data_IF_822178500685
#
_entry.id   IF_822178500685
#
_cell.length_a   1.000
_cell.length_b   1.000
_cell.length_c   1.000
_cell.angle_alpha   90.00
_cell.angle_beta   90.00
_cell.angle_gamma   90.00
#
_symmetry.space_group_name_H-M   'P 1'
#
loop_
_entity.id
_entity.type
_entity.pdbx_description
1 polymer ?
#
# COMPACT_ATOMS: atom_id res chain seq x y z
N UNK A 1 -10.14 -9.15 -21.80
CA UNK A 1 -8.90 -9.21 -20.70
C UNK A 1 -8.61 -8.30 -20.55
N UNK A 2 -8.74 -7.91 -19.39
CA UNK A 2 -8.23 -6.42 -18.69
C UNK A 2 -6.94 -6.53 -17.94
N UNK A 3 -5.57 -6.16 -18.71
CA UNK A 3 -3.88 -6.61 -18.40
C UNK A 3 -3.62 -5.28 -17.94
N UNK A 4 -2.93 -5.38 -16.84
CA UNK A 4 -1.89 -3.69 -16.03
C UNK A 4 -0.41 -4.25 -16.16
N UNK A 5 0.32 -3.40 -15.90
CA UNK A 5 1.94 -4.00 -16.08
C UNK A 5 2.21 -2.94 -14.83
N UNK A 6 3.38 -3.31 -14.29
CA UNK A 6 3.51 -2.62 -13.15
C UNK A 6 4.61 -1.40 -13.73
N UNK A 7 5.28 -2.05 -15.50
CA UNK A 7 6.11 -0.98 -15.41
C UNK A 7 5.21 -0.03 -16.44
N UNK A 8 4.13 0.25 -16.89
CA UNK A 8 3.70 1.41 -16.76
C UNK A 8 2.58 1.73 -16.41
N UNK A 9 2.33 1.51 -14.86
CA UNK A 9 1.95 2.04 -13.98
C UNK A 9 2.04 3.77 -13.55
N UNK A 10 1.87 4.62 -13.63
CA UNK A 10 2.61 6.25 -13.15
C UNK A 10 2.19 6.19 -11.35
N UNK A 11 2.66 5.81 -10.88
CA UNK A 11 2.27 6.25 -8.90
C UNK A 11 2.46 8.06 -8.66
N UNK A 12 1.37 8.16 -7.93
CA UNK A 12 1.27 9.32 -7.31
C UNK A 12 1.81 9.51 -6.01
N UNK A 13 2.69 10.87 -5.79
CA UNK A 13 3.32 10.88 -4.42
C UNK A 13 1.72 10.77 -3.33
N UNK A 14 2.32 10.51 -2.16
CA UNK A 14 1.67 10.99 -0.90
C UNK A 14 2.64 10.62 -0.11
N UNK A 15 2.41 12.10 0.96
CA UNK A 15 3.36 12.27 2.20
C UNK A 15 2.56 12.81 3.44
N UNK A 16 3.47 13.14 4.09
CA UNK A 16 2.79 13.96 5.80
C UNK A 16 3.33 15.11 6.04
N UNK A 17 3.04 16.05 6.63
CA UNK A 17 2.95 17.51 7.16
C UNK A 17 3.93 17.64 8.11
N UNK A 18 3.78 16.20 9.08
CA UNK A 18 4.27 16.06 10.42
C UNK A 18 5.08 15.07 10.08
N UNK A 19 4.95 14.32 9.29
CA UNK A 19 6.17 13.58 9.67
C UNK A 19 6.74 12.78 8.39
N UNK A 20 8.10 14.03 8.09
CA UNK A 20 8.71 14.03 6.73
C UNK A 20 9.03 12.61 6.29
N UNK A 21 9.26 11.33 7.47
CA UNK A 21 9.58 10.16 6.97
C UNK A 21 8.16 9.28 6.55
N UNK A 22 6.90 9.87 6.86
CA UNK A 22 5.74 9.63 5.78
C UNK A 22 5.93 10.13 4.68
N UNK A 23 6.35 9.28 3.45
CA UNK A 23 6.34 9.15 1.95
C UNK A 23 6.33 8.24 1.13
N UNK A 24 5.59 7.97 0.06
CA UNK A 24 5.23 6.46 -0.59
C UNK A 24 5.07 7.34 -1.63
N UNK A 25 5.01 6.62 -3.43
CA UNK A 25 4.34 6.62 -4.34
C UNK A 25 3.26 5.20 -4.37
N UNK A 26 2.08 5.51 -4.85
CA UNK A 26 1.27 4.14 -4.91
C UNK A 26 0.29 4.14 -5.84
N UNK A 27 -0.49 3.63 -6.55
CA UNK A 27 -1.40 3.33 -7.73
C UNK A 27 -2.13 2.16 -8.09
N UNK A 28 -3.26 2.03 -8.19
CA UNK A 28 -3.70 0.77 -7.89
C UNK A 28 -4.46 -0.02 -9.51
N UNK A 29 -3.43 -0.96 -9.84
CA UNK A 29 -3.19 -1.98 -10.86
C UNK A 29 -4.32 -2.32 -11.24
N UNK A 30 -5.48 -2.64 -10.30
CA UNK A 30 -6.56 -2.99 -10.44
C UNK A 30 -7.65 -2.71 -9.79
N UNK A 31 -8.94 -2.62 -10.09
CA UNK A 31 -10.01 -2.51 -9.09
C UNK A 31 -11.45 -2.52 -9.72
N UNK A 32 -12.65 -2.44 -9.23
CA UNK A 32 -13.50 -2.54 -9.45
C UNK A 32 -14.27 -2.37 -10.70
N UNK A 33 -13.62 -0.90 -10.98
CA UNK A 33 -13.93 0.07 -11.99
C UNK A 33 -13.00 -0.50 -13.33
N UNK A 34 -12.18 -1.54 -13.10
CA UNK A 34 -11.47 -2.48 -14.15
C UNK A 34 -11.54 -3.94 -14.43
N UNK A 35 -12.78 -4.15 -13.64
CA UNK A 35 -13.99 -5.22 -13.81
C UNK A 35 -13.67 -6.60 -12.93
N UNK A 36 -12.89 -6.21 -11.78
CA UNK A 36 -12.31 -6.90 -10.65
C UNK A 36 -13.70 -7.06 -10.03
N UNK A 37 -14.45 -8.41 -9.41
CA UNK A 37 -15.51 -8.57 -8.25
C UNK A 37 -14.50 -9.25 -7.19
N UNK A 38 -13.58 -9.88 -6.93
CA UNK A 38 -13.17 -9.61 -5.39
C UNK A 38 -11.85 -9.67 -5.10
N UNK A 39 -11.01 -8.91 -5.77
CA UNK A 39 -9.68 -8.71 -5.41
C UNK A 39 -9.62 -6.81 -6.35
N UNK A 40 -8.94 -6.66 -5.50
CA UNK A 40 -7.95 -5.39 -6.18
C UNK A 40 -6.25 -5.20 -5.88
N UNK A 41 -5.60 -4.72 -6.46
CA UNK A 41 -3.77 -5.01 -6.47
C UNK A 41 -3.63 -3.32 -6.53
N UNK A 42 -2.42 -3.13 -5.56
CA UNK A 42 -1.67 -1.94 -5.28
C UNK A 42 -0.35 -2.04 -5.67
N UNK A 43 0.33 -0.91 -5.97
CA UNK A 43 1.71 -0.86 -6.57
C UNK A 43 2.16 -0.08 -6.09
N UNK A 44 3.59 -0.03 -4.92
CA UNK A 44 3.65 1.14 -3.91
C UNK A 44 5.26 1.18 -3.52
N UNK A 45 6.03 2.36 -3.92
CA UNK A 45 7.31 2.35 -3.80
C UNK A 45 7.89 3.32 -2.47
N UNK A 46 8.52 2.59 -2.03
CA UNK A 46 8.90 3.62 -0.28
C UNK A 46 10.33 3.56 -0.55
N UNK A 47 10.85 5.04 -0.19
CA UNK A 47 12.42 5.33 -0.17
C UNK A 47 12.78 4.91 0.79
N UNK A 48 14.33 4.77 0.78
CA UNK A 48 15.09 4.41 2.03
C UNK A 48 14.83 5.67 3.21
N UNK A 49 14.19 4.93 4.21
CA UNK A 49 14.18 5.68 5.61
C UNK A 49 13.29 6.26 5.96
N UNK A 50 11.89 5.61 4.64
CA UNK A 50 10.86 6.43 4.46
C UNK A 50 9.30 5.21 5.17
N UNK A 51 8.61 5.43 5.17
CA UNK A 51 7.50 4.40 5.62
C UNK A 51 6.02 4.83 5.29
N UNK A 52 5.02 4.19 5.02
CA UNK A 52 3.81 4.24 4.54
C UNK A 52 3.19 4.79 5.17
N UNK A 53 3.16 4.99 6.55
CA UNK A 53 2.27 5.42 7.22
C UNK A 53 1.21 4.38 7.93
N UNK A 54 1.43 4.18 9.81
CA UNK A 54 0.31 3.42 10.05
C UNK A 54 -1.10 3.38 9.73
N UNK A 55 -1.69 2.27 9.00
CA UNK A 55 -3.00 2.35 9.04
C UNK A 55 -3.40 1.23 8.77
N UNK A 56 -4.95 0.99 8.10
CA UNK A 56 -5.76 -0.20 8.30
C UNK A 56 -6.44 -0.24 7.02
N UNK A 57 -6.64 -1.19 6.50
CA UNK A 57 -7.77 -1.45 5.63
C UNK A 57 -9.26 -2.49 5.95
N UNK A 58 -10.56 -1.65 4.83
CA UNK A 58 -11.31 -2.31 5.21
C UNK A 58 -11.15 -4.05 4.66
N UNK A 59 -10.22 -4.52 4.16
CA UNK A 59 -9.90 -5.99 3.10
C UNK A 59 -8.81 -6.33 3.90
N UNK A 60 -8.40 -7.74 4.24
CA UNK A 60 -6.93 -8.56 4.40
C UNK A 60 -6.53 -7.73 3.13
N UNK A 61 -4.70 -7.99 3.20
CA UNK A 61 -4.12 -7.54 2.40
C UNK A 61 -2.57 -8.48 2.89
N UNK A 62 -2.38 -9.18 1.08
CA UNK A 62 -1.32 -10.13 1.19
C UNK A 62 -0.63 -9.19 0.47
N UNK A 63 0.90 -8.78 1.39
CA UNK A 63 1.95 -7.40 0.80
C UNK A 63 3.19 -8.43 -0.23
N UNK A 64 3.68 -8.63 -1.13
CA UNK A 64 4.74 -9.10 -1.94
C UNK A 64 5.67 -8.49 -2.37
N UNK A 65 7.02 -8.42 -1.90
CA UNK A 65 8.02 -7.67 -1.92
C UNK A 65 8.91 -7.71 -3.42
N UNK A 66 8.64 -7.08 -4.03
CA UNK A 66 9.72 -7.32 -5.47
C UNK A 66 11.21 -6.44 -5.91
N UNK A 67 11.49 -5.87 -5.02
CA UNK A 67 12.37 -5.15 -4.94
C UNK A 67 12.89 -4.83 -3.73
N UNK A 68 13.82 -4.63 -3.10
CA UNK A 68 14.36 -3.96 -1.85
C UNK A 68 13.98 -4.62 -0.83
N UNK A 69 14.37 -4.64 0.66
CA UNK A 69 13.30 -4.98 1.52
C UNK A 69 12.92 -3.92 2.59
N UNK A 70 11.77 -4.29 3.40
CA UNK A 70 10.91 -3.72 4.02
C UNK A 70 10.79 -4.58 5.71
N UNK A 71 10.60 -3.36 6.42
CA UNK A 71 10.13 -4.06 8.05
C UNK A 71 9.12 -3.56 7.63
N UNK A 72 7.89 -4.76 8.14
CA UNK A 72 6.36 -4.49 8.40
C UNK A 72 6.20 -4.76 10.00
N UNK A 73 4.97 -3.87 10.02
CA UNK A 73 4.72 -4.44 11.30
C UNK A 73 3.22 -4.09 11.79
N UNK A 74 2.31 -5.26 11.98
CA UNK A 74 1.10 -5.27 11.95
C UNK A 74 1.08 -5.77 13.27
N UNK A 75 -0.10 -4.30 13.77
CA UNK A 75 -0.19 -4.42 15.11
C UNK A 75 0.88 -5.10 16.10
N UNK A 76 2.14 -4.28 16.03
CA UNK A 76 3.24 -4.77 16.96
C UNK A 76 4.13 -5.77 16.86
N UNK A 77 3.63 -6.55 16.08
CA UNK A 77 4.52 -7.64 15.76
C UNK A 77 5.01 -7.59 14.33
N UNK A 78 6.37 -7.48 14.13
CA UNK A 78 7.58 -7.15 13.20
C UNK A 78 8.18 -8.73 12.73
N UNK A 79 7.90 -8.57 11.04
CA UNK A 79 9.22 -8.85 10.57
C UNK A 79 9.48 -8.37 9.41
N UNK A 80 10.67 -8.49 8.88
CA UNK A 80 11.72 -8.31 7.64
C UNK A 80 11.74 -9.07 6.56
N UNK A 81 10.97 -8.02 5.37
CA UNK A 81 10.57 -9.01 4.03
C UNK A 81 11.35 -8.46 3.15
N UNK A 82 11.99 -9.11 2.10
CA UNK A 82 13.00 -9.04 1.25
C UNK A 82 12.61 -9.48 -0.45
N UNK A 83 13.10 -9.18 -0.89
CA UNK A 83 12.54 -9.58 -2.61
C UNK A 83 11.85 -11.28 -2.56
N UNK A 84 11.00 -11.46 -3.06
CA UNK A 84 10.58 -12.94 -3.24
C UNK A 84 9.53 -12.56 -1.76
N UNK A 85 9.38 -12.16 -1.10
CA UNK A 85 8.92 -12.99 0.68
C UNK A 85 7.42 -12.09 0.75
N UNK A 86 6.41 -12.32 1.36
CA UNK A 86 5.04 -12.35 1.42
C UNK A 86 5.02 -12.02 3.22
N UNK A 87 4.00 -11.25 3.30
CA UNK A 87 3.66 -11.19 4.62
C UNK A 87 2.16 -10.33 4.76
N UNK A 88 1.14 -10.65 5.41
CA UNK A 88 0.01 -9.85 5.54
C UNK A 88 -0.85 -9.30 6.55
N UNK A 89 -1.46 -8.23 6.59
CA UNK A 89 -2.13 -8.17 7.44
C UNK A 89 -3.63 -7.97 7.33
N UNK A 90 -4.39 -8.51 8.35
CA UNK A 90 -5.83 -8.74 8.47
C UNK A 90 -6.96 -7.68 8.26
N UNK A 91 -8.15 -7.70 7.72
CA UNK A 91 -8.68 -6.41 7.74
C UNK A 91 -8.99 -5.77 9.07
N UNK A 92 -8.75 -4.57 8.89
CA UNK A 92 -9.14 -3.83 10.08
C UNK A 92 -7.92 -3.56 11.17
N UNK A 93 -6.96 -4.53 11.09
CA UNK A 93 -5.68 -4.04 11.95
C UNK A 93 -4.53 -3.53 11.21
N UNK A 94 -4.35 -2.19 12.39
CA UNK A 94 -3.38 -1.23 12.02
C UNK A 94 -1.76 -1.81 11.72
N UNK A 95 -1.19 -1.15 10.30
CA UNK A 95 0.13 -1.80 10.13
C UNK A 95 0.56 -0.71 9.40
N UNK A 96 1.72 -1.17 8.96
CA UNK A 96 2.98 -0.12 8.43
C UNK A 96 4.24 -0.80 7.91
N UNK A 97 4.72 -0.30 6.38
CA UNK A 97 5.62 -0.57 6.15
C UNK A 97 6.82 0.41 5.85
N UNK A 98 8.32 -0.04 6.21
CA UNK A 98 9.28 0.59 6.34
C UNK A 98 10.54 0.23 5.57
N UNK A 99 10.65 1.10 4.04
CA UNK A 99 12.28 0.73 3.85
C UNK A 99 13.40 0.89 4.69
N UNK A 100 14.00 -0.21 4.77
CA UNK A 100 15.08 -0.79 5.62
C UNK A 100 16.24 -0.92 4.53
N UNK A 101 16.01 -1.33 3.25
CA UNK A 101 17.11 -1.10 2.18
C UNK A 101 17.63 -0.15 1.70
N UNK A 102 19.05 0.30 1.47
CA UNK A 102 19.45 0.97 0.88
C UNK A 102 19.25 2.14 -0.16
N UNK A 103 18.02 0.91 -1.41
CA UNK A 103 17.56 1.82 -2.60
C UNK A 103 16.22 1.30 -2.25
N UNK A 104 15.27 2.04 -3.09
CA UNK A 104 13.64 1.66 -3.21
C UNK A 104 13.40 0.89 -3.07
N UNK A 105 12.43 0.54 -2.11
CA UNK A 105 11.39 -0.87 -1.77
C UNK A 105 10.37 -0.70 -2.85
N UNK A 106 10.08 -1.64 -3.69
CA UNK A 106 9.10 -1.82 -4.60
C UNK A 106 8.47 -3.42 -4.02
N UNK A 107 6.94 -2.61 -3.73
CA UNK A 107 5.80 -3.64 -3.17
C UNK A 107 4.25 -3.81 -4.13
N UNK A 108 4.29 -5.27 -4.29
CA UNK A 108 2.78 -4.94 -4.22
C UNK A 108 1.74 -5.41 -3.60
N UNK A 109 0.45 -5.40 -3.02
CA UNK A 109 -0.67 -5.55 -2.62
C UNK A 109 -1.77 -6.05 -3.13
N UNK A 110 -1.97 -7.11 -2.37
CA UNK A 110 -2.94 -7.70 -3.03
C UNK A 110 -4.42 -8.10 -2.00
N UNK A 111 -5.31 -7.40 -2.22
CA UNK A 111 -6.66 -6.87 -1.45
C UNK A 111 -7.70 -8.09 -1.74
N UNK A 112 -8.01 -9.06 -0.45
CA UNK A 112 -9.42 -9.72 -0.80
C UNK A 112 -10.89 -8.84 -0.93
N UNK A 113 -10.81 -7.79 -1.99
CA UNK A 113 -12.07 -7.27 -1.98
C UNK A 113 -11.92 -6.34 -3.52
N UNK A 114 -12.68 -6.05 -4.39
CA UNK A 114 -12.41 -5.44 -5.26
C UNK A 114 -12.25 -3.81 -5.15
N UNK A 115 -12.90 -3.35 -3.57
CA UNK A 115 -13.42 -1.82 -3.49
C UNK A 115 -12.32 -2.47 -2.05
N UNK A 116 -11.37 -0.98 -1.64
CA UNK A 116 -10.93 -0.86 -0.42
C UNK A 116 -10.68 0.57 -0.18
N UNK A 117 -10.91 0.77 0.87
CA UNK A 117 -11.21 1.90 1.81
C UNK A 117 -9.52 1.98 2.81
N UNK A 118 -8.81 2.60 3.01
CA UNK A 118 -7.14 2.55 4.07
C UNK A 118 -7.67 3.84 5.07
N UNK A 119 -7.57 3.72 5.94
CA UNK A 119 -7.63 4.58 7.03
C UNK A 119 -6.60 4.83 7.89
N UNK A 120 -5.57 6.21 7.71
CA UNK A 120 -4.32 6.45 7.89
C UNK A 120 -4.35 7.25 9.71
N UNK A 121 -3.41 7.26 10.51
CA UNK A 121 -3.62 7.70 11.69
C UNK A 121 -2.98 9.30 11.36
N UNK A 122 -2.34 9.46 10.26
CA UNK A 122 -2.03 10.67 9.76
C UNK A 122 -2.79 11.26 8.81
N UNK A 123 -2.88 12.66 8.64
CA UNK A 123 -3.43 13.46 7.70
C UNK A 123 -2.18 13.14 6.25
N UNK A 124 -2.50 12.91 4.99
CA UNK A 124 -2.32 11.97 4.07
C UNK A 124 -2.09 13.48 2.87
N UNK A 125 -1.13 13.98 2.43
CA UNK A 125 -1.25 14.75 1.46
C UNK A 125 -0.90 14.16 0.05
N UNK A 126 -1.50 14.71 -1.26
CA UNK A 126 -1.71 16.21 -1.27
C UNK A 126 -3.24 16.24 -1.22
N UNK A 127 -3.91 15.42 -0.79
CA UNK A 127 -5.63 15.18 -0.44
C UNK A 127 -6.07 15.64 0.41
N UNK A 128 -4.79 15.90 2.04
CA UNK A 128 -5.31 16.38 2.98
C UNK A 128 -6.14 15.31 4.14
N UNK A 129 -5.72 13.93 3.67
CA UNK A 129 -7.18 13.26 4.19
C UNK A 129 -6.87 11.76 4.62
N UNK A 130 -7.53 10.90 5.77
CA UNK A 130 -6.82 10.20 6.59
C UNK A 130 -7.19 8.90 5.48
N UNK A 131 -8.15 9.53 4.40
CA UNK A 131 -8.73 8.42 4.16
C UNK A 131 -8.91 8.21 2.51
N UNK A 132 -7.91 7.34 2.23
CA UNK A 132 -7.49 6.50 0.86
C UNK A 132 -8.30 5.18 0.75
N UNK A 133 -7.76 5.03 -0.82
CA UNK A 133 -8.29 3.43 -1.11
C UNK A 133 -8.59 3.68 -2.84
N UNK A 134 -9.35 2.73 -3.37
CA UNK A 134 -10.08 2.81 -4.69
C UNK A 134 -11.21 3.62 -4.58
N UNK A 135 -11.20 3.80 -5.43
CA UNK A 135 -12.62 4.71 -6.14
C UNK A 135 -13.68 4.36 -5.47
N UNK A 136 -14.73 5.04 -4.92
CA UNK A 136 -15.91 4.61 -4.11
C UNK A 136 -17.17 3.76 -5.07
N UNK A 137 -17.21 3.07 -5.11
CA UNK A 137 -18.84 2.37 -5.49
C UNK A 137 -19.61 3.19 -6.02
N UNK A 138 -20.43 3.66 -6.79
CA UNK A 138 -21.85 4.53 -6.45
C UNK A 138 -22.74 3.49 -6.00
N UNK A 139 -23.83 3.60 -5.46
CA UNK A 139 -24.79 2.39 -4.86
C UNK A 139 -26.06 2.63 -6.30
#
# INVERSE_FOLDING_TARGET
MRKASIHELELEPAWSDSDPTLRTSDGYLLHWQHGTTASSVVLFDVEPGCHIGRHRHTAEEVVLVLEGEVEVDVDGERATLRAGELGFAPAGVPHNVRCTSSERARCVGFFAAASVVSTYDDVVMPDETRMRGTPVPDD
#
